data_IF_787083191067
#
_entry.id   IF_787083191067
#
_cell.length_a   1.000
_cell.length_b   1.000
_cell.length_c   1.000
_cell.angle_alpha   90.00
_cell.angle_beta   90.00
_cell.angle_gamma   90.00
#
_symmetry.space_group_name_H-M   'P 1'
#
loop_
_entity.id
_entity.type
_entity.pdbx_description
1 polymer ?
#
# COMPACT_ATOMS: atom_id res chain seq x y z
N UNK A 1 -17.81 4.70 -7.62
CA UNK A 1 -18.72 4.34 -7.73
C UNK A 1 -19.63 3.85 -7.18
N UNK A 2 -20.78 3.49 -7.35
CA UNK A 2 -22.27 3.52 -6.28
C UNK A 2 -22.74 2.05 -7.27
N UNK A 3 -22.70 0.81 -6.13
CA UNK A 3 -23.16 -0.86 -6.35
C UNK A 3 -24.94 -1.04 -5.55
N UNK A 4 -25.63 -2.00 -5.62
CA UNK A 4 -26.50 -2.55 -4.88
C UNK A 4 -25.79 -2.98 -3.58
N UNK A 5 -24.66 -3.23 -3.53
CA UNK A 5 -24.25 -4.00 -2.47
C UNK A 5 -23.46 -2.64 -1.49
N UNK A 6 -24.72 -2.76 -0.33
CA UNK A 6 -24.29 -1.67 0.57
C UNK A 6 -22.67 -1.65 1.24
N UNK A 7 -22.44 -2.88 1.15
CA UNK A 7 -20.97 -2.99 2.43
C UNK A 7 -20.23 -3.02 1.79
N UNK A 8 -20.28 -3.22 0.32
CA UNK A 8 -18.98 -2.69 -0.92
C UNK A 8 -18.63 -1.64 -0.66
N UNK A 9 -20.07 -0.36 -0.60
CA UNK A 9 -20.17 0.88 -0.69
C UNK A 9 -19.53 1.44 0.43
N UNK A 10 -19.73 1.05 1.83
CA UNK A 10 -19.54 1.65 3.01
C UNK A 10 -17.94 1.48 2.94
N UNK A 11 -17.07 -0.23 2.28
CA UNK A 11 -15.79 -0.12 2.16
C UNK A 11 -15.24 0.82 1.03
N UNK A 12 -15.54 1.43 -0.05
CA UNK A 12 -15.31 2.60 -1.21
C UNK A 12 -14.87 3.57 -0.20
N UNK A 13 -16.30 4.01 0.07
CA UNK A 13 -16.00 5.56 1.14
C UNK A 13 -15.27 5.42 1.66
N UNK A 14 -14.92 4.42 2.95
CA UNK A 14 -14.14 4.52 3.59
C UNK A 14 -12.68 4.93 3.37
N UNK A 15 -12.18 4.00 2.30
CA UNK A 15 -11.28 3.97 1.72
C UNK A 15 -10.59 4.32 0.60
N UNK A 16 -11.43 4.63 -0.16
CA UNK A 16 -10.98 5.08 -1.81
C UNK A 16 -9.79 6.40 -1.64
N UNK A 17 -9.84 7.61 -0.83
CA UNK A 17 -9.36 8.42 -0.75
C UNK A 17 -7.40 7.98 -0.09
N UNK A 18 -7.33 6.92 0.78
CA UNK A 18 -6.39 5.96 1.29
C UNK A 18 -5.60 5.77 0.38
N UNK A 19 -6.68 4.88 -0.59
CA UNK A 19 -5.81 4.61 -1.73
C UNK A 19 -5.65 4.97 -2.71
N UNK A 20 -6.33 5.93 -3.50
CA UNK A 20 -5.90 6.95 -4.33
C UNK A 20 -4.47 8.28 -3.66
N UNK A 21 -4.14 8.43 -2.59
CA UNK A 21 -3.12 8.81 -1.93
C UNK A 21 -1.70 7.82 -2.28
N UNK A 22 -1.99 7.05 -1.53
CA UNK A 22 -1.23 5.61 -2.03
C UNK A 22 -0.78 5.40 -2.61
N UNK A 23 -1.59 5.02 -4.62
CA UNK A 23 -1.46 4.95 -5.68
C UNK A 23 -0.57 6.02 -6.16
N UNK A 24 -1.33 7.45 -5.82
CA UNK A 24 0.05 8.67 -6.13
C UNK A 24 1.24 8.53 -5.72
N UNK A 25 1.53 8.54 -4.30
CA UNK A 25 2.87 8.48 -3.82
C UNK A 25 3.79 7.43 -4.28
N UNK A 26 3.12 6.45 -4.61
CA UNK A 26 3.52 5.19 -5.67
C UNK A 26 4.23 5.43 -6.79
N UNK A 27 3.04 5.73 -7.35
CA UNK A 27 3.29 5.57 -9.20
C UNK A 27 3.89 7.22 -9.71
N UNK A 28 3.58 8.47 -8.89
CA UNK A 28 4.35 9.68 -9.17
C UNK A 28 2.97 10.05 -10.60
N UNK A 29 2.30 9.85 -10.58
CA UNK A 29 1.42 10.06 -11.63
C UNK A 29 -0.42 9.79 -11.07
N UNK A 30 -0.62 11.25 -11.57
CA UNK A 30 -1.95 11.46 -10.85
C UNK A 30 -2.88 10.21 -11.46
N UNK A 31 -3.07 10.23 -12.97
CA UNK A 31 -4.07 9.79 -13.54
C UNK A 31 -3.90 7.65 -13.81
N UNK A 32 -2.30 7.59 -13.27
CA UNK A 32 -2.49 6.16 -13.16
C UNK A 32 -2.52 6.21 -11.85
N UNK A 33 -2.96 7.26 -10.89
CA UNK A 33 -3.56 6.78 -9.54
C UNK A 33 -4.99 6.54 -9.76
N UNK A 34 -5.76 7.50 -10.50
CA UNK A 34 -7.28 7.25 -10.68
C UNK A 34 -7.32 5.62 -11.39
N UNK A 35 -6.83 5.48 -12.57
CA UNK A 35 -6.93 4.14 -13.03
C UNK A 35 -6.11 2.90 -11.67
N UNK A 36 -5.29 2.82 -11.58
CA UNK A 36 -4.88 2.27 -10.60
C UNK A 36 -5.74 1.81 -8.94
N UNK A 37 -6.75 3.25 -8.42
CA UNK A 37 -7.69 2.62 -7.49
C UNK A 37 -8.75 2.18 -8.01
N UNK A 38 -9.19 2.79 -9.48
CA UNK A 38 -10.46 2.03 -9.89
C UNK A 38 -10.40 0.48 -10.12
N UNK A 39 -9.46 0.21 -10.23
CA UNK A 39 -8.85 -0.98 -11.19
C UNK A 39 -9.01 -1.74 -9.36
N UNK A 40 -8.12 -1.32 -8.28
CA UNK A 40 -8.25 -2.02 -7.16
C UNK A 40 -9.45 -2.17 -6.08
N UNK A 41 -10.50 -1.36 -6.86
CA UNK A 41 -11.93 -1.32 -6.23
C UNK A 41 -12.29 -2.56 -6.89
N UNK A 42 -12.30 -2.17 -8.30
CA UNK A 42 -13.26 -3.05 -9.35
C UNK A 42 -13.20 -4.72 -8.86
N UNK A 43 -11.26 -5.12 -9.14
CA UNK A 43 -10.79 -6.58 -8.35
C UNK A 43 -11.34 -7.05 -6.96
N UNK A 44 -11.53 -5.92 -6.06
CA UNK A 44 -12.17 -6.51 -4.52
C UNK A 44 -13.51 -6.43 -4.98
N UNK A 45 -14.41 -5.84 -5.88
CA UNK A 45 -16.07 -5.64 -6.00
C UNK A 45 -15.64 -7.78 -6.80
N UNK A 46 -15.19 -7.96 -7.21
CA UNK A 46 -15.22 -9.19 -8.41
C UNK A 46 -15.45 -10.28 -7.46
N UNK A 47 -13.91 -9.87 -6.04
CA UNK A 47 -13.53 -10.89 -5.17
C UNK A 47 -13.58 -11.07 -3.84
N UNK A 48 -15.04 -10.03 -3.97
CA UNK A 48 -15.76 -9.96 -2.45
C UNK A 48 -16.30 -10.85 -1.50
N UNK A 49 -16.75 -11.87 -2.22
CA UNK A 49 -17.44 -12.87 -1.16
C UNK A 49 -16.57 -13.80 -0.87
N UNK A 50 -15.30 -13.56 -1.57
CA UNK A 50 -14.20 -14.47 -1.41
C UNK A 50 -13.34 -13.81 -0.32
N UNK A 51 -13.50 -12.94 0.59
CA UNK A 51 -12.48 -12.12 1.38
C UNK A 51 -12.89 -12.12 2.01
N UNK A 52 -11.97 -12.77 3.66
CA UNK A 52 -12.35 -12.27 4.64
C UNK A 52 -12.49 -10.91 5.25
N UNK A 53 -13.48 -10.46 5.46
CA UNK A 53 -13.81 -8.98 6.22
C UNK A 53 -12.72 -8.06 6.69
N UNK A 54 -11.59 -9.29 7.67
CA UNK A 54 -10.47 -8.56 8.44
C UNK A 54 -9.38 -8.53 7.03
N UNK A 55 -9.08 -8.51 6.35
CA UNK A 55 -7.94 -8.59 5.32
C UNK A 55 -8.66 -7.33 4.25
N UNK A 56 -8.84 -6.82 4.39
CA UNK A 56 -9.73 -5.82 2.97
C UNK A 56 -8.92 -4.68 2.98
N UNK A 57 -8.95 -4.18 3.94
CA UNK A 57 -8.14 -2.58 4.55
C UNK A 57 -6.49 -3.04 3.68
N UNK A 58 -5.72 -3.92 4.45
CA UNK A 58 -4.38 -5.01 4.27
C UNK A 58 -4.36 -4.69 2.62
N UNK A 59 -5.28 -5.54 1.99
CA UNK A 59 -5.10 -6.30 0.80
C UNK A 59 -5.38 -4.91 -0.37
N UNK A 60 -6.55 -3.91 0.21
CA UNK A 60 -6.54 -2.82 -0.73
C UNK A 60 -4.94 -2.05 -0.74
N UNK A 61 -4.53 -1.78 -0.15
CA UNK A 61 -3.64 -0.94 0.45
C UNK A 61 -2.28 -1.90 -0.45
N UNK A 62 -2.07 -3.12 -0.16
CA UNK A 62 -0.99 -4.15 -0.72
C UNK A 62 -1.03 -3.96 -2.31
N UNK A 63 -2.25 -4.19 -2.97
CA UNK A 63 -2.67 -4.42 -4.41
C UNK A 63 -2.19 -2.99 -5.21
N UNK A 64 -2.42 -1.77 -4.58
CA UNK A 64 -2.16 -0.34 -5.25
C UNK A 64 -1.12 -0.27 -4.78
N UNK A 65 -0.51 -0.26 -3.63
CA UNK A 65 1.00 -0.03 -3.74
C UNK A 65 1.71 -1.07 -4.82
N UNK A 66 1.43 -2.37 -4.68
CA UNK A 66 1.95 -2.79 -6.06
C UNK A 66 1.64 -2.29 -7.39
N UNK A 67 0.53 -2.49 -7.74
CA UNK A 67 0.26 -1.74 -9.01
C UNK A 67 1.14 -0.44 -9.15
N UNK A 68 0.98 0.62 -8.27
CA UNK A 68 1.66 1.67 -8.58
C UNK A 68 3.49 2.01 -8.49
N UNK A 69 3.86 0.61 -8.37
CA UNK A 69 5.43 0.12 -7.93
C UNK A 69 5.53 -0.14 -9.71
N UNK A 70 4.78 -0.90 -9.50
CA UNK A 70 4.61 -1.88 -11.10
C UNK A 70 4.83 -0.69 -12.36
N UNK A 71 4.01 -0.12 -12.40
CA UNK A 71 3.64 1.53 -12.97
C UNK A 71 4.81 2.17 -13.28
N UNK A 72 5.46 2.71 -12.23
CA UNK A 72 6.06 3.56 -12.17
C UNK A 72 7.75 2.88 -12.80
N UNK A 73 8.09 1.54 -12.82
CA UNK A 73 9.15 0.72 -13.19
C UNK A 73 8.88 0.72 -14.88
N UNK A 74 7.81 0.25 -15.02
CA UNK A 74 7.19 0.15 -16.48
C UNK A 74 7.67 1.78 -17.40
N UNK A 75 7.06 3.01 -16.42
CA UNK A 75 7.18 4.35 -17.03
C UNK A 75 8.78 4.37 -17.11
N UNK A 76 9.34 4.47 -15.96
CA UNK A 76 11.05 4.78 -15.60
C UNK A 76 11.59 3.76 -16.88
N UNK A 77 11.55 2.53 -17.32
CA UNK A 77 12.00 2.12 -18.45
C UNK A 77 11.64 2.34 -19.96
N UNK A 78 10.58 3.04 -20.35
CA UNK A 78 9.79 3.53 -21.77
C UNK A 78 10.11 4.99 -21.28
N UNK A 79 11.12 5.58 -20.21
CA UNK A 79 11.13 6.98 -20.18
C UNK A 79 12.61 6.54 -20.80
N UNK A 80 13.40 5.43 -19.95
CA UNK A 80 14.69 5.51 -20.26
C UNK A 80 15.06 5.08 -22.02
N UNK A 81 14.06 4.60 -22.98
CA UNK A 81 13.60 3.91 -23.83
C UNK A 81 13.41 5.20 -25.00
N UNK A 82 12.92 6.37 -24.03
CA UNK A 82 12.16 7.31 -25.04
C UNK A 82 13.52 8.52 -24.90
N UNK A 83 14.52 8.88 -24.16
CA UNK A 83 15.27 9.80 -23.67
C UNK A 83 16.54 9.27 -24.33
N UNK A 84 16.61 8.80 -25.71
CA UNK A 84 17.43 9.05 -26.80
C UNK A 84 16.21 10.50 -27.76
N UNK A 85 15.26 10.41 -27.12
CA UNK A 85 14.52 11.72 -28.07
C UNK A 85 13.18 12.84 -27.74
N UNK A 86 13.27 13.22 -26.54
CA UNK A 86 12.37 14.18 -25.93
C UNK A 86 12.45 14.61 -24.75
N UNK A 87 12.61 15.66 -24.46
CA UNK A 87 12.44 16.91 -23.70
C UNK A 87 11.06 17.04 -23.65
N UNK A 88 10.97 17.49 -22.23
CA UNK A 88 9.74 18.17 -22.08
C UNK A 88 8.77 18.32 -20.57
N UNK A 89 9.26 19.14 -20.05
CA UNK A 89 8.91 19.97 -18.68
C UNK A 89 7.01 19.79 -19.37
N UNK A 90 6.28 19.49 -18.35
CA UNK A 90 4.69 20.39 -18.13
C UNK A 90 4.02 19.38 -17.60
N UNK A 91 3.71 19.06 -16.41
CA UNK A 91 2.69 18.72 -15.71
C UNK A 91 2.17 18.63 -14.51
N UNK A 92 2.81 20.12 -14.39
CA UNK A 92 2.08 20.87 -12.39
C UNK A 92 1.34 21.31 -12.23
N UNK A 93 -0.24 20.54 -12.92
CA UNK A 93 -1.50 21.58 -12.62
C UNK A 93 -1.87 20.65 -11.20
N UNK A 94 -1.66 21.81 -10.25
CA UNK A 94 -3.30 21.99 -9.00
C UNK A 94 -3.81 20.37 -9.00
N UNK A 95 -4.22 19.53 -8.05
CA UNK A 95 -4.73 18.82 -7.40
C UNK A 95 -4.52 19.82 -5.86
N UNK A 96 -5.67 20.82 -5.06
CA UNK A 96 -5.63 20.65 -3.82
C UNK A 96 -5.50 19.85 -3.40
N UNK A 97 -4.41 19.00 -2.60
CA UNK A 97 -4.54 18.68 -1.54
C UNK A 97 -5.51 18.75 -0.22
N UNK A 98 -6.56 17.96 0.09
CA UNK A 98 -6.88 18.20 1.20
C UNK A 98 -6.00 18.06 2.30
N UNK A 99 -5.80 19.61 2.35
CA UNK A 99 -4.70 19.82 3.98
C UNK A 99 -6.03 19.01 4.65
N UNK A 100 -5.30 17.64 5.40
CA UNK A 100 -5.65 16.85 6.65
C UNK A 100 -6.17 18.34 7.68
N UNK A 101 -7.02 18.26 8.08
CA UNK A 101 -7.22 18.97 8.83
C UNK A 101 -6.17 18.88 10.73
N UNK A 102 -5.68 19.83 11.29
CA UNK A 102 -5.15 19.76 12.65
C UNK A 102 -5.42 18.47 13.11
N UNK A 103 -6.51 18.29 13.37
CA UNK A 103 -6.98 17.25 14.35
C UNK A 103 -6.85 16.32 13.53
N UNK A 104 -7.10 15.82 12.34
CA UNK A 104 -7.43 14.54 11.56
C UNK A 104 -5.51 14.39 11.36
N UNK A 105 -4.56 15.26 11.50
CA UNK A 105 -3.59 14.95 11.33
C UNK A 105 -2.85 14.07 12.40
N UNK A 106 -3.32 15.04 13.85
CA UNK A 106 -2.97 14.52 15.25
C UNK A 106 -3.69 13.36 15.45
N UNK A 107 -4.70 12.85 15.49
CA UNK A 107 -5.31 11.67 15.34
C UNK A 107 -4.28 10.58 14.51
N UNK A 108 -3.56 10.73 13.42
CA UNK A 108 -3.68 9.68 12.04
C UNK A 108 -2.13 9.43 13.31
N UNK A 109 -1.16 10.67 13.32
CA UNK A 109 -0.09 10.64 14.10
C UNK A 109 0.43 9.56 15.51
N UNK A 110 -1.14 10.09 16.47
CA UNK A 110 -1.25 9.46 17.48
C UNK A 110 -1.38 7.73 17.69
N UNK A 111 -1.99 7.64 16.27
CA UNK A 111 -2.57 5.93 15.61
C UNK A 111 -1.13 5.39 15.63
N UNK A 112 -0.31 6.32 14.47
CA UNK A 112 1.08 5.96 14.01
C UNK A 112 2.10 5.32 15.27
N UNK A 113 1.97 6.52 16.67
CA UNK A 113 2.73 5.89 17.69
C UNK A 113 2.28 5.18 18.57
N UNK A 114 0.58 4.59 18.40
CA UNK A 114 0.41 3.46 19.26
C UNK A 114 0.71 2.18 18.48
N UNK A 115 0.79 2.36 17.04
CA UNK A 115 1.29 1.40 15.95
C UNK A 115 2.70 0.92 16.37
N UNK A 116 3.33 1.86 16.20
CA UNK A 116 5.12 1.98 16.73
C UNK A 116 5.27 0.85 18.09
N UNK A 117 4.69 1.72 19.16
CA UNK A 117 4.60 0.80 20.24
C UNK A 117 4.06 -0.43 20.73
N UNK A 118 2.79 -0.79 20.13
CA UNK A 118 2.57 -2.25 19.56
C UNK A 118 3.74 -3.38 19.01
N UNK A 119 4.32 -2.60 17.75
CA UNK A 119 5.28 -3.30 16.92
C UNK A 119 6.62 -3.32 17.83
N UNK A 120 7.07 -2.82 18.87
CA UNK A 120 8.09 -2.49 19.85
C UNK A 120 7.58 -3.73 20.69
N UNK A 121 5.96 -4.02 21.31
CA UNK A 121 5.96 -4.57 22.18
C UNK A 121 6.10 -6.31 21.27
N UNK A 122 5.47 -6.60 20.65
CA UNK A 122 5.46 -7.49 19.65
C UNK A 122 6.91 -8.33 19.54
N UNK A 123 7.48 -7.94 19.12
CA UNK A 123 9.16 -7.93 18.31
C UNK A 123 9.59 -7.95 19.47
N UNK A 124 9.75 -7.40 20.68
CA UNK A 124 10.52 -7.65 21.94
C UNK A 124 10.08 -8.70 22.59
N UNK A 125 8.90 -9.39 22.86
CA UNK A 125 7.83 -9.96 23.40
C UNK A 125 8.24 -11.63 22.78
N UNK A 126 8.61 -11.11 20.72
CA UNK A 126 8.89 -12.67 20.53
C UNK A 126 10.16 -13.11 20.54
N UNK A 127 11.13 -11.54 20.53
CA UNK A 127 12.90 -12.23 20.95
C UNK A 127 12.79 -12.73 22.48
N UNK A 128 12.10 -12.65 23.14
CA UNK A 128 12.26 -12.90 24.69
C UNK A 128 11.84 -14.42 24.70
N UNK A 129 10.74 -14.74 23.51
CA UNK A 129 10.28 -15.95 23.73
C UNK A 129 11.29 -16.86 22.63
N UNK A 130 11.38 -16.57 21.62
CA UNK A 130 12.05 -17.31 20.99
C UNK A 130 12.58 -16.48 19.70
N UNK A 131 14.38 -16.23 19.74
CA UNK A 131 15.14 -15.59 18.94
C UNK A 131 15.12 -16.20 17.20
N UNK A 132 14.80 -17.43 17.09
CA UNK A 132 14.31 -17.96 15.58
C UNK A 132 13.19 -17.32 15.54
N UNK A 133 11.72 -17.19 15.62
CA UNK A 133 10.96 -16.87 15.31
C UNK A 133 10.80 -15.37 15.09
N UNK A 134 11.97 -14.67 15.92
CA UNK A 134 12.37 -12.97 15.71
C UNK A 134 12.48 -12.58 14.29
N UNK A 135 13.59 -13.88 14.27
CA UNK A 135 14.36 -13.82 13.05
C UNK A 135 14.22 -14.11 12.01
N UNK A 136 12.90 -15.13 11.53
CA UNK A 136 12.01 -15.69 10.68
C UNK A 136 11.05 -14.58 10.10
N UNK A 137 10.21 -14.15 11.34
CA UNK A 137 9.49 -12.78 11.05
C UNK A 137 10.04 -11.36 10.47
N UNK A 138 11.16 -11.44 10.69
CA UNK A 138 11.87 -10.03 10.60
C UNK A 138 12.13 -10.11 8.96
N UNK A 139 13.26 -11.55 8.45
CA UNK A 139 13.10 -11.69 7.20
C UNK A 139 12.39 -11.51 6.04
N UNK A 140 11.07 -12.61 6.70
CA UNK A 140 10.13 -12.53 5.65
C UNK A 140 9.04 -11.32 5.47
N UNK A 141 9.30 -10.97 6.97
CA UNK A 141 7.73 -9.76 6.65
C UNK A 141 8.23 -8.21 7.00
N UNK A 142 10.04 -8.37 7.19
CA UNK A 142 10.24 -6.65 6.99
C UNK A 142 11.35 -6.61 6.01
N UNK A 143 11.82 -7.58 5.70
CA UNK A 143 13.39 -7.43 4.65
C UNK A 143 12.55 -8.08 3.48
N UNK A 144 11.14 -8.64 3.35
CA UNK A 144 10.43 -8.68 2.24
C UNK A 144 11.08 -10.42 1.66
N UNK A 145 11.92 -10.82 2.37
CA UNK A 145 12.67 -12.35 1.31
C UNK A 145 11.64 -12.96 1.77
N UNK A 146 11.85 -14.24 0.22
CA UNK A 146 11.24 -14.63 0.03
C UNK A 146 11.06 -16.02 0.93
N UNK A 147 10.10 -16.74 1.76
CA UNK A 147 9.69 -17.76 2.98
C UNK A 147 11.45 -19.26 2.63
N UNK A 148 11.35 -19.46 1.30
CA UNK A 148 12.39 -20.50 1.03
C UNK A 148 14.11 -19.55 1.37
N UNK A 149 14.29 -18.79 1.10
CA UNK A 149 15.18 -18.03 0.86
C UNK A 149 15.42 -17.90 2.45
N UNK A 150 14.70 -17.39 3.30
CA UNK A 150 15.18 -17.01 4.59
C UNK A 150 14.83 -18.52 5.34
N UNK A 151 14.09 -19.52 5.17
CA UNK A 151 14.71 -21.04 5.36
C UNK A 151 15.59 -21.33 5.45
N UNK A 152 16.37 -21.38 4.02
CA UNK A 152 18.11 -21.09 3.78
C UNK A 152 19.26 -20.79 4.35
N UNK A 153 18.61 -19.33 4.93
CA UNK A 153 19.54 -18.65 5.25
C UNK A 153 19.99 -18.74 6.96
N UNK A 154 18.58 -18.94 7.36
CA UNK A 154 18.43 -19.56 8.92
C UNK A 154 18.79 -21.27 9.00
N UNK A 155 19.30 -21.89 8.22
CA UNK A 155 19.43 -23.12 8.22
C UNK A 155 18.44 -24.46 8.89
N UNK A 156 17.12 -23.78 8.46
CA UNK A 156 15.88 -24.78 8.61
C UNK A 156 15.09 -25.49 7.26
#
# INVERSE_FOLDING_TARGET
MLTENREFNEIYEQYKNLILKAAYTYSGSYSAAEDITQDTFLKLYMGYDSMKKKNISSWLFTTAKNAALNYRKKHSREIFEIDENWDSEEDTEKYEAQVKSAEEQFLEDELQKQRLELHEKIFTNLMEKNERWYDAIVLVYYMEMPQAKAAELMGI
#
